data_IF_819754103976
#
_entry.id   IF_819754103976
#
_cell.length_a   1.000
_cell.length_b   1.000
_cell.length_c   1.000
_cell.angle_alpha   90.00
_cell.angle_beta   90.00
_cell.angle_gamma   90.00
#
_symmetry.space_group_name_H-M   'P 1'
#
loop_
_entity.id
_entity.type
_entity.pdbx_description
1 polymer ?
#
# COMPACT_ATOMS: atom_id res chain seq x y z
N UNK A 1 13.88 27.13 -9.60
CA UNK A 1 13.71 28.65 -9.76
C UNK A 1 15.38 28.51 -8.56
N UNK A 2 15.20 27.92 -7.60
CA UNK A 2 16.84 27.44 -6.33
C UNK A 2 18.05 27.51 -7.07
N UNK A 3 18.20 26.62 -8.55
CA UNK A 3 19.82 26.77 -9.22
C UNK A 3 20.29 27.89 -9.37
N UNK A 4 19.27 29.00 -9.83
CA UNK A 4 20.03 29.85 -10.09
C UNK A 4 19.87 30.86 -9.00
N UNK A 5 19.31 30.74 -7.90
CA UNK A 5 19.35 31.45 -6.69
C UNK A 5 20.87 30.59 -5.97
N UNK A 6 21.19 30.09 -5.94
CA UNK A 6 22.45 29.16 -5.54
C UNK A 6 23.20 29.55 -6.10
N UNK A 7 23.13 30.00 -7.74
CA UNK A 7 24.67 30.02 -8.69
C UNK A 7 24.79 32.23 -8.34
N UNK A 8 23.36 32.72 -8.09
CA UNK A 8 23.90 33.82 -8.01
C UNK A 8 23.87 34.62 -6.70
N UNK A 9 23.76 33.60 -5.47
CA UNK A 9 24.35 33.75 -4.34
C UNK A 9 25.73 33.33 -3.77
N UNK A 10 26.10 32.62 -4.40
CA UNK A 10 27.53 31.76 -4.51
C UNK A 10 28.45 32.80 -5.60
N UNK A 11 27.95 33.45 -6.41
CA UNK A 11 28.60 34.22 -7.16
C UNK A 11 28.60 35.60 -6.92
N UNK A 12 27.98 36.41 -6.07
CA UNK A 12 27.44 37.69 -5.23
C UNK A 12 29.12 37.86 -4.16
N UNK A 13 29.06 36.50 -3.48
CA UNK A 13 29.78 35.76 -2.45
C UNK A 13 31.48 35.79 -2.56
N UNK A 14 31.74 35.13 -3.78
CA UNK A 14 33.01 34.73 -4.33
C UNK A 14 33.49 35.15 -5.40
N UNK A 15 32.43 36.20 -6.05
CA UNK A 15 33.15 36.81 -7.46
C UNK A 15 33.74 35.80 -8.33
N UNK A 16 33.37 34.28 -8.11
CA UNK A 16 33.83 33.50 -9.01
C UNK A 16 32.84 32.37 -9.90
N UNK A 17 32.83 32.58 -11.03
CA UNK A 17 31.62 31.82 -11.75
C UNK A 17 31.83 30.64 -12.09
N UNK A 18 33.06 30.08 -11.97
CA UNK A 18 33.74 28.82 -12.13
C UNK A 18 32.95 28.07 -10.35
N UNK A 19 33.44 28.74 -9.14
CA UNK A 19 32.78 28.00 -7.93
C UNK A 19 30.95 28.53 -7.94
N UNK A 20 30.60 29.62 -8.53
CA UNK A 20 29.21 29.46 -8.17
C UNK A 20 28.51 28.14 -9.20
N UNK A 21 29.49 28.34 -10.77
CA UNK A 21 28.73 26.87 -11.63
C UNK A 21 28.85 25.78 -10.67
N UNK A 22 29.96 25.38 -9.87
CA UNK A 22 29.69 24.14 -9.26
C UNK A 22 29.14 24.13 -8.41
N UNK A 23 29.06 25.01 -7.54
CA UNK A 23 28.19 25.11 -6.52
C UNK A 23 26.26 24.66 -6.82
N UNK A 24 26.27 25.37 -8.13
CA UNK A 24 25.02 25.34 -8.67
C UNK A 24 24.41 23.86 -9.24
N UNK A 25 25.95 23.25 -10.07
CA UNK A 25 25.52 21.81 -10.24
C UNK A 25 25.89 21.04 -9.42
N UNK A 26 26.53 21.08 -7.97
CA UNK A 26 26.14 20.33 -7.25
C UNK A 26 24.83 20.48 -6.80
N UNK A 27 24.40 21.46 -6.40
CA UNK A 27 23.10 21.76 -5.85
C UNK A 27 21.80 21.11 -6.77
N UNK A 28 21.74 21.31 -8.03
CA UNK A 28 21.09 20.36 -9.33
C UNK A 28 21.60 18.87 -9.29
N UNK A 29 22.44 18.58 -8.67
CA UNK A 29 23.04 16.64 -9.02
C UNK A 29 22.46 16.61 -7.22
N UNK A 30 22.75 17.34 -6.41
CA UNK A 30 22.39 17.25 -4.84
C UNK A 30 20.90 17.11 -4.14
N UNK A 31 20.71 18.43 -4.92
CA UNK A 31 19.22 18.61 -4.20
C UNK A 31 18.61 19.04 -4.97
N UNK A 32 18.55 18.17 -6.14
CA UNK A 32 17.04 18.26 -6.81
C UNK A 32 16.66 16.91 -6.69
N UNK A 33 15.97 16.99 -5.58
CA UNK A 33 14.87 15.91 -5.26
C UNK A 33 14.26 14.57 -6.21
N UNK A 34 14.62 13.60 -6.50
CA UNK A 34 14.40 12.31 -7.59
C UNK A 34 13.39 12.66 -8.40
N UNK A 35 12.99 13.23 -9.49
CA UNK A 35 11.79 13.41 -10.30
C UNK A 35 11.40 11.86 -10.15
N UNK A 36 11.65 11.07 -9.59
CA UNK A 36 10.72 9.70 -9.34
C UNK A 36 9.67 10.19 -8.28
N UNK A 37 8.71 9.14 -9.52
CA UNK A 37 7.49 9.34 -8.59
C UNK A 37 7.10 8.92 -7.84
N UNK A 38 5.77 9.15 -6.98
CA UNK A 38 5.50 7.94 -6.08
C UNK A 38 4.87 6.72 -7.08
N UNK A 39 5.94 5.91 -6.60
CA UNK A 39 5.28 4.06 -6.87
C UNK A 39 5.49 3.46 -5.99
N UNK A 40 4.47 2.50 -6.38
CA UNK A 40 4.05 1.26 -4.86
C UNK A 40 3.53 -0.08 -5.87
N UNK A 41 3.72 -0.88 -4.83
CA UNK A 41 3.92 -2.52 -5.78
C UNK A 41 2.71 -3.11 -4.90
N UNK A 42 1.99 -3.90 -6.09
CA UNK A 42 1.14 -4.52 -5.68
C UNK A 42 0.78 -5.74 -6.01
N UNK A 43 0.03 -6.63 -5.78
CA UNK A 43 0.07 -7.84 -6.35
C UNK A 43 -1.14 -8.86 -6.33
N UNK A 44 -2.00 -9.19 -7.78
CA UNK A 44 -3.28 -9.22 -8.11
C UNK A 44 -3.00 -10.87 -7.66
N UNK A 45 -3.90 -11.00 -6.60
CA UNK A 45 -4.28 -12.92 -6.43
C UNK A 45 -5.50 -13.03 -7.17
N UNK A 46 -5.00 -13.70 -7.87
CA UNK A 46 -6.41 -14.31 -9.23
C UNK A 46 -6.80 -15.43 -8.36
N UNK A 47 -8.14 -15.80 -8.34
CA UNK A 47 -8.90 -16.77 -8.26
C UNK A 47 -9.71 -17.27 -9.59
N UNK A 48 -9.55 -16.86 -10.83
CA UNK A 48 -10.37 -17.17 -11.86
C UNK A 48 -8.90 -18.20 -12.81
N UNK A 49 -9.24 -19.04 -13.56
CA UNK A 49 -8.40 -20.14 -13.76
C UNK A 49 -7.62 -19.63 -14.78
N UNK A 50 -8.05 -18.40 -15.70
CA UNK A 50 -7.15 -18.06 -16.88
C UNK A 50 -7.54 -16.37 -16.50
N UNK A 51 -6.05 -15.87 -16.46
CA UNK A 51 -5.68 -14.66 -16.19
C UNK A 51 -5.48 -13.78 -17.73
N UNK A 52 -6.24 -12.83 -18.49
CA UNK A 52 -6.37 -12.03 -19.40
C UNK A 52 -6.32 -10.49 -18.82
N UNK A 53 -6.09 -9.92 -18.11
CA UNK A 53 -5.68 -8.78 -17.77
C UNK A 53 -4.97 -7.84 -18.28
N UNK A 54 -4.81 -7.16 -18.74
CA UNK A 54 -4.00 -6.37 -19.67
C UNK A 54 -3.38 -4.99 -18.50
N UNK A 55 -2.69 -4.51 -18.96
CA UNK A 55 -2.17 -3.16 -18.10
C UNK A 55 -3.17 -2.07 -18.32
N UNK A 56 -4.01 -1.53 -19.08
CA UNK A 56 -5.46 -0.97 -19.90
C UNK A 56 -6.47 -1.24 -18.71
N UNK A 57 -6.74 -3.02 -18.96
CA UNK A 57 -7.46 -3.24 -18.20
C UNK A 57 -7.35 -2.95 -16.44
N UNK A 58 -6.25 -3.15 -15.76
CA UNK A 58 -5.81 -2.45 -14.64
C UNK A 58 -6.12 -1.18 -14.58
N UNK A 59 -5.34 0.18 -15.79
CA UNK A 59 -5.72 0.90 -15.78
C UNK A 59 -7.24 1.84 -15.37
N UNK A 60 -8.63 0.59 -16.38
CA UNK A 60 -9.75 1.00 -16.49
C UNK A 60 -10.78 0.58 -14.77
N UNK A 61 -9.72 -0.27 -14.52
CA UNK A 61 -10.13 -0.65 -12.91
C UNK A 61 -10.38 0.17 -11.88
N UNK A 62 -8.65 0.99 -12.32
CA UNK A 62 -8.19 1.68 -11.23
C UNK A 62 -9.40 3.17 -11.21
N UNK A 63 -9.57 3.49 -12.23
CA UNK A 63 -10.08 4.91 -12.50
C UNK A 63 -11.58 4.32 -12.28
N UNK A 64 -12.29 2.83 -12.37
CA UNK A 64 -13.79 2.64 -12.31
C UNK A 64 -13.42 2.82 -10.22
N UNK A 65 -12.49 2.12 -9.52
CA UNK A 65 -12.57 2.23 -8.53
C UNK A 65 -12.36 3.64 -7.54
N UNK A 66 -11.45 4.23 -8.06
CA UNK A 66 -11.02 5.54 -7.34
C UNK A 66 -11.49 7.13 -7.70
N UNK A 67 -12.91 6.64 -8.93
CA UNK A 67 -13.35 7.60 -9.77
C UNK A 67 -12.54 8.00 -11.12
N UNK A 68 -13.00 8.31 -11.96
CA UNK A 68 -12.81 8.32 -13.44
C UNK A 68 -12.12 9.87 -13.40
N UNK A 69 -12.75 10.86 -12.66
CA UNK A 69 -11.95 11.94 -13.35
C UNK A 69 -11.36 12.49 -12.46
N UNK A 70 -10.63 11.11 -11.28
CA UNK A 70 -10.15 11.80 -9.83
C UNK A 70 -9.24 10.51 -9.37
N UNK A 71 -8.88 9.49 -10.72
CA UNK A 71 -7.81 8.51 -10.34
C UNK A 71 -6.56 9.30 -10.74
N UNK A 72 -5.59 9.66 -9.66
CA UNK A 72 -4.43 9.76 -10.44
C UNK A 72 -3.26 8.95 -10.10
N UNK A 73 -3.74 7.26 -10.19
CA UNK A 73 -2.88 6.32 -10.23
C UNK A 73 -3.35 5.87 -11.18
N UNK A 74 -1.90 5.24 -12.14
CA UNK A 74 -1.47 4.66 -12.97
C UNK A 74 -0.66 3.27 -13.27
N UNK A 75 -1.14 1.93 -13.63
CA UNK A 75 -0.76 0.47 -13.71
C UNK A 75 0.77 1.24 -14.78
N UNK A 76 2.22 0.75 -14.52
CA UNK A 76 3.44 1.05 -15.47
C UNK A 76 3.59 -0.44 -16.04
N UNK A 77 3.79 -0.94 -14.90
CA UNK A 77 4.09 -2.65 -15.21
C UNK A 77 3.11 -4.00 -14.93
N UNK A 78 3.59 -4.64 -15.66
CA UNK A 78 2.63 -6.00 -15.09
C UNK A 78 3.31 -7.32 -15.55
N UNK A 79 3.51 -8.10 -14.31
CA UNK A 79 4.29 -8.86 -14.76
C UNK A 79 3.56 -10.53 -14.37
N UNK A 80 3.64 -11.88 -14.62
CA UNK A 80 2.82 -12.48 -14.29
C UNK A 80 3.86 -13.93 -13.53
N UNK A 81 3.60 -14.03 -12.49
CA UNK A 81 3.41 -15.53 -11.50
C UNK A 81 3.11 -16.60 -11.57
N UNK A 82 3.79 -17.59 -12.70
CA UNK A 82 2.65 -18.81 -13.22
C UNK A 82 3.17 -20.04 -11.91
N UNK A 83 4.08 -19.62 -11.13
CA UNK A 83 4.62 -20.44 -10.17
C UNK A 83 4.31 -19.97 -8.54
N UNK A 84 2.95 -19.17 -8.66
CA UNK A 84 3.37 -18.19 -6.97
C UNK A 84 2.69 -19.81 -6.45
N UNK A 85 3.27 -19.86 -4.94
CA UNK A 85 3.53 -20.65 -4.20
C UNK A 85 2.30 -20.25 -2.97
N UNK A 86 0.78 -20.02 -3.35
CA UNK A 86 -0.41 -19.25 -1.87
C UNK A 86 -1.34 -20.13 -2.51
N UNK A 87 -2.48 -19.84 -1.90
CA UNK A 87 -3.79 -20.07 -2.27
C UNK A 87 -4.60 -19.82 -3.74
N UNK A 88 -3.79 -18.60 -4.28
CA UNK A 88 -4.37 -18.57 -5.68
C UNK A 88 -3.72 -18.98 -6.84
N UNK A 89 -4.42 -19.23 -7.89
CA UNK A 89 -4.04 -20.06 -9.23
C UNK A 89 -2.87 -19.43 -9.56
N UNK A 90 -3.40 -18.16 -9.63
CA UNK A 90 -2.01 -17.21 -10.29
C UNK A 90 -1.62 -15.83 -9.53
N UNK A 91 -0.66 -15.48 -9.48
CA UNK A 91 -0.28 -13.80 -8.55
C UNK A 91 0.37 -12.96 -10.24
N UNK A 92 -0.53 -12.13 -9.82
CA UNK A 92 0.40 -10.47 -11.25
C UNK A 92 0.51 -9.44 -10.03
N UNK A 93 2.09 -9.53 -10.49
CA UNK A 93 2.69 -8.12 -9.91
C UNK A 93 2.22 -7.05 -10.60
N UNK A 94 2.08 -6.13 -10.42
CA UNK A 94 1.39 -4.64 -11.06
C UNK A 94 2.49 -3.72 -10.10
N UNK A 95 3.09 -2.69 -11.16
CA UNK A 95 3.48 -1.64 -10.24
C UNK A 95 3.00 -0.21 -10.57
N UNK A 96 1.97 0.46 -9.74
CA UNK A 96 1.34 1.09 -9.08
C UNK A 96 2.18 3.10 -9.78
N UNK A 97 2.09 3.52 -10.45
CA UNK A 97 2.72 5.36 -10.28
C UNK A 97 1.56 6.16 -9.91
N UNK A 98 1.00 7.40 -9.67
CA UNK A 98 1.22 8.36 -9.00
C UNK A 98 1.58 9.71 -9.98
N UNK A 99 0.24 10.24 -10.79
CA UNK A 99 0.47 10.54 -11.93
C UNK A 99 1.39 12.32 -11.62
N UNK A 100 1.05 12.60 -10.48
CA UNK A 100 1.68 14.27 -9.90
C UNK A 100 3.02 14.24 -8.77
N UNK A 101 2.47 13.33 -7.96
CA UNK A 101 3.37 13.19 -6.74
C UNK A 101 4.48 12.61 -7.00
N UNK A 102 5.54 13.17 -5.95
CA UNK A 102 6.91 13.22 -6.12
C UNK A 102 6.88 11.96 -4.96
N UNK A 103 8.39 10.77 -5.25
CA UNK A 103 8.31 9.99 -3.78
C UNK A 103 8.87 10.60 -2.83
N UNK A 104 9.45 11.70 -3.26
CA UNK A 104 10.75 12.49 -2.04
C UNK A 104 9.61 13.61 -1.21
N UNK A 105 8.17 13.14 -1.40
CA UNK A 105 7.06 14.07 -1.44
C UNK A 105 6.56 13.94 0.37
N UNK A 106 6.84 15.36 1.36
CA UNK A 106 6.23 14.73 2.97
C UNK A 106 5.06 14.36 2.89
N UNK A 107 3.84 14.48 2.22
CA UNK A 107 2.52 14.90 1.94
C UNK A 107 2.35 13.53 0.86
N UNK A 108 3.47 12.47 1.11
CA UNK A 108 3.28 10.93 -0.01
C UNK A 108 1.92 10.06 0.74
N UNK A 109 2.44 10.02 2.38
CA UNK A 109 1.09 9.27 2.48
C UNK A 109 0.06 9.47 2.09
N UNK A 110 -0.94 10.40 2.19
CA UNK A 110 -2.35 10.70 2.06
C UNK A 110 -2.64 10.34 0.28
N UNK A 111 -1.86 10.22 -0.78
CA UNK A 111 -2.88 9.13 -1.88
C UNK A 111 -2.20 7.69 -1.79
N UNK A 112 -1.65 7.64 -1.05
CA UNK A 112 -0.98 6.41 -0.16
C UNK A 112 -2.12 5.56 0.43
N UNK A 113 -2.77 6.27 1.31
CA UNK A 113 -3.82 5.69 2.21
C UNK A 113 -5.22 5.46 1.49
N UNK A 114 -5.51 7.44 0.64
CA UNK A 114 -6.25 6.47 -0.04
C UNK A 114 -6.55 5.65 -1.10
N UNK A 115 -5.48 5.51 -2.16
CA UNK A 115 -5.07 4.15 -2.88
C UNK A 115 -5.62 2.88 -2.06
N UNK A 116 -4.87 2.28 -0.76
CA UNK A 116 -5.34 1.37 -0.20
C UNK A 116 -6.74 1.24 0.15
N UNK A 117 -7.39 2.50 0.45
CA UNK A 117 -8.47 2.56 0.87
C UNK A 117 -9.65 1.76 -0.21
N UNK A 118 -9.21 2.17 -1.58
CA UNK A 118 -9.95 1.70 -2.76
C UNK A 118 -9.65 0.07 -3.39
N UNK A 119 -8.45 -0.20 -2.68
CA UNK A 119 -8.03 -1.53 -3.67
C UNK A 119 -8.29 -2.43 -2.65
N UNK A 120 -8.76 -2.27 -1.47
CA UNK A 120 -9.44 -3.53 -0.43
C UNK A 120 -10.20 -4.26 -1.07
N UNK A 121 -10.68 -5.57 -0.32
CA UNK A 121 -11.67 -6.40 -0.53
C UNK A 121 -11.71 -7.44 -1.54
N UNK A 122 -12.47 -7.86 -2.07
CA UNK A 122 -12.14 -8.80 -3.45
C UNK A 122 -12.81 -8.08 -4.90
N UNK A 123 -12.72 -8.18 -5.55
CA UNK A 123 -12.91 -7.10 -7.19
C UNK A 123 -13.15 -8.51 -7.80
N UNK A 124 -13.99 -8.07 -8.75
CA UNK A 124 -14.90 -8.36 -9.77
C UNK A 124 -14.95 -7.60 -11.12
N UNK A 125 -13.99 -7.84 -12.06
CA UNK A 125 -13.77 -6.87 -13.15
C UNK A 125 -13.75 -7.76 -14.24
N UNK A 126 -14.15 -7.36 -15.57
CA UNK A 126 -14.14 -8.08 -16.90
C UNK A 126 -14.05 -9.92 -16.48
N UNK A 127 -14.90 -10.39 -15.98
CA UNK A 127 -15.30 -11.56 -15.45
C UNK A 127 -14.37 -12.54 -14.67
N UNK A 128 -13.03 -11.60 -14.35
CA UNK A 128 -12.40 -11.71 -13.14
C UNK A 128 -12.26 -11.55 -12.06
N UNK A 129 -12.49 -12.12 -11.42
CA UNK A 129 -11.83 -12.28 -9.47
C UNK A 129 -11.10 -12.56 -8.74
N UNK A 130 -10.51 -11.07 -8.39
CA UNK A 130 -8.97 -11.16 -7.62
C UNK A 130 -9.67 -10.57 -6.06
N UNK A 131 -7.88 -10.54 -5.74
CA UNK A 131 -7.85 -9.68 -4.77
C UNK A 131 -6.62 -8.78 -4.79
N UNK A 132 -6.20 -8.01 -4.50
CA UNK A 132 -4.95 -6.90 -4.24
C UNK A 132 -4.47 -7.12 -3.16
N UNK A 133 -3.23 -7.41 -2.84
CA UNK A 133 -2.45 -7.33 -1.73
C UNK A 133 -0.82 -6.83 -2.08
N UNK A 134 -0.54 -6.64 -0.89
CA UNK A 134 1.00 -6.00 -1.20
C UNK A 134 1.72 -6.98 -1.56
N UNK A 135 3.17 -6.28 -2.15
CA UNK A 135 4.27 -7.08 -2.45
C UNK A 135 4.38 -7.84 -1.14
N UNK A 136 5.14 -8.76 -1.34
CA UNK A 136 5.95 -9.46 -0.11
C UNK A 136 7.22 -8.66 0.60
N UNK A 137 7.11 -8.46 1.57
CA UNK A 137 8.29 -7.92 2.01
C UNK A 137 9.71 -8.47 1.87
N UNK A 138 10.43 -7.88 2.02
CA UNK A 138 11.81 -8.40 1.43
C UNK A 138 12.89 -7.67 1.03
N UNK A 139 14.50 -8.11 1.36
CA UNK A 139 15.41 -7.24 1.62
C UNK A 139 15.62 -5.76 0.72
N UNK A 140 14.78 -6.03 -0.61
CA UNK A 140 14.71 -4.41 -1.40
C UNK A 140 12.91 -3.86 -0.98
N UNK A 141 12.80 -3.76 -0.20
CA UNK A 141 11.33 -2.97 0.06
C UNK A 141 11.46 -1.78 0.68
N UNK A 142 11.60 -0.82 0.39
CA UNK A 142 11.78 0.98 0.82
C UNK A 142 10.43 1.01 1.60
N UNK A 143 10.42 2.50 2.04
CA UNK A 143 9.81 2.87 3.55
C UNK A 143 8.38 3.14 2.97
N UNK A 144 8.74 3.49 1.73
CA UNK A 144 7.02 3.94 1.54
C UNK A 144 6.22 2.16 0.39
N UNK A 145 7.31 1.56 -0.01
CA UNK A 145 6.63 0.34 0.19
C UNK A 145 6.23 -0.72 1.36
N UNK A 146 6.80 -0.37 1.88
CA UNK A 146 6.51 -0.97 3.80
C UNK A 146 5.04 -0.08 4.22
N UNK A 147 5.11 1.40 3.66
CA UNK A 147 4.17 2.20 4.16
C UNK A 147 2.53 1.66 3.59
N UNK A 148 2.76 1.49 1.91
CA UNK A 148 1.59 0.96 1.25
C UNK A 148 1.10 -0.39 1.68
N UNK A 149 1.92 -1.24 1.92
CA UNK A 149 2.17 -2.57 2.83
C UNK A 149 1.67 -2.28 3.83
N UNK A 150 1.43 -2.00 5.16
CA UNK A 150 0.85 -1.19 6.24
C UNK A 150 -0.30 -1.23 5.74
N UNK A 151 -0.73 0.24 5.46
CA UNK A 151 -1.87 0.61 4.94
C UNK A 151 -3.08 -0.47 4.23
N UNK A 152 -2.17 -0.75 3.07
CA UNK A 152 -3.74 -2.34 2.36
C UNK A 152 -3.62 -3.08 3.15
N UNK A 153 -3.09 -3.85 4.11
CA UNK A 153 -3.38 -5.30 5.39
C UNK A 153 -4.20 -4.34 6.07
N UNK A 154 -3.63 -3.00 6.90
CA UNK A 154 -4.78 -2.98 7.71
C UNK A 154 -5.99 -2.15 7.14
N UNK A 155 -6.43 -1.89 6.38
CA UNK A 155 -7.72 -1.90 5.34
C UNK A 155 -8.28 -3.03 5.06
N UNK A 156 -7.59 -3.97 4.91
CA UNK A 156 -8.22 -5.42 4.61
C UNK A 156 -8.97 -5.91 6.16
N UNK A 157 -8.52 -5.73 7.02
CA UNK A 157 -8.66 -6.14 8.47
C UNK A 157 -9.90 -5.29 8.98
N UNK A 158 -9.94 -3.80 8.53
CA UNK A 158 -11.09 -3.13 8.60
C UNK A 158 -12.66 -3.35 7.93
N UNK A 159 -12.10 -3.93 6.15
CA UNK A 159 -13.24 -3.86 5.87
C UNK A 159 -13.79 -5.65 5.75
N UNK A 160 -12.74 -6.53 6.42
CA UNK A 160 -13.58 -7.45 7.01
C UNK A 160 -14.03 -7.36 8.30
N UNK A 161 -13.52 -5.96 9.27
CA UNK A 161 -14.61 -5.87 10.24
C UNK A 161 -15.53 -5.85 10.19
N UNK A 162 -15.61 -4.63 9.26
CA UNK A 162 -16.58 -3.82 8.93
C UNK A 162 -18.09 -4.99 8.12
N UNK A 163 -17.50 -5.83 7.31
CA UNK A 163 -18.32 -6.85 6.63
C UNK A 163 -19.02 -7.71 7.80
N UNK A 164 -18.48 -7.81 9.21
CA UNK A 164 -18.73 -8.97 9.89
C UNK A 164 -19.74 -7.98 10.86
N UNK A 165 -19.34 -6.64 10.95
CA UNK A 165 -20.40 -6.05 11.94
C UNK A 165 -21.59 -5.06 11.42
N UNK A 166 -21.12 -4.41 10.08
CA UNK A 166 -22.04 -3.42 9.12
C UNK A 166 -23.13 -3.81 8.61
N UNK A 167 -23.46 -5.38 8.41
CA UNK A 167 -25.01 -5.95 8.28
C UNK A 167 -25.80 -5.98 8.85
N UNK A 168 -26.69 -5.16 9.22
CA UNK A 168 -28.19 -4.83 9.72
C UNK A 168 -29.05 -5.27 9.27
N UNK A 169 -28.77 -6.44 8.53
CA UNK A 169 -30.23 -7.15 7.70
C UNK A 169 -30.55 -8.09 8.91
N UNK A 170 -31.11 -7.60 9.93
CA UNK A 170 -32.91 -7.90 10.92
C UNK A 170 -32.84 -9.10 11.32
N UNK A 171 -31.98 -10.21 10.87
CA UNK A 171 -32.20 -11.35 11.76
C UNK A 171 -31.23 -11.94 12.58
N UNK A 172 -30.89 -11.91 13.96
CA UNK A 172 -30.98 -13.02 14.95
C UNK A 172 -29.98 -13.16 14.92
N UNK A 173 -28.46 -13.50 16.27
CA UNK A 173 -27.53 -13.58 16.78
C UNK A 173 -26.22 -12.62 16.09
N UNK A 174 -26.41 -11.49 16.69
CA UNK A 174 -24.70 -10.33 16.85
C UNK A 174 -23.78 -11.78 16.75
N UNK A 175 -22.84 -11.28 15.45
CA UNK A 175 -21.86 -12.17 15.33
C UNK A 175 -21.26 -12.45 16.86
N UNK A 176 -21.12 -14.13 16.98
CA UNK A 176 -20.18 -14.72 18.02
C UNK A 176 -18.76 -14.15 18.31
N UNK A 177 -18.22 -13.79 19.56
CA UNK A 177 -16.40 -13.47 19.14
C UNK A 177 -16.04 -14.40 18.90
N UNK A 178 -16.50 -15.57 19.05
CA UNK A 178 -15.95 -17.21 17.75
C UNK A 178 -16.15 -16.82 16.45
N UNK A 179 -16.52 -16.24 15.92
CA UNK A 179 -16.55 -15.57 14.44
C UNK A 179 -15.79 -15.20 14.38
N UNK A 180 -15.56 -14.03 14.77
CA UNK A 180 -14.49 -12.68 14.18
C UNK A 180 -12.55 -13.71 14.75
N UNK A 181 -12.70 -14.70 16.00
CA UNK A 181 -11.47 -14.85 16.39
C UNK A 181 -10.96 -16.06 15.03
N UNK A 182 -12.59 -16.80 14.26
CA UNK A 182 -12.24 -17.89 12.80
C UNK A 182 -11.85 -16.63 12.24
N UNK A 183 -12.43 -15.21 11.63
CA UNK A 183 -11.98 -14.72 10.88
C UNK A 183 -10.62 -13.93 10.86
N UNK A 184 -10.40 -13.61 12.43
CA UNK A 184 -9.34 -13.27 12.51
C UNK A 184 -7.89 -14.40 11.90
N UNK A 185 -8.15 -15.32 12.51
CA UNK A 185 -6.72 -16.69 12.01
C UNK A 185 -6.77 -16.74 10.79
N UNK A 186 -8.17 -16.53 10.30
CA UNK A 186 -7.38 -16.85 8.35
C UNK A 186 -6.83 -15.76 7.51
N UNK A 187 -7.68 -14.49 8.24
CA UNK A 187 -6.48 -13.32 8.16
C UNK A 187 -4.71 -13.59 8.49
N UNK A 188 -4.73 -14.29 9.75
CA UNK A 188 -3.13 -14.18 10.41
C UNK A 188 -2.70 -14.91 8.97
N UNK A 189 -3.05 -16.23 8.84
CA UNK A 189 -3.06 -17.49 7.91
C UNK A 189 -2.53 -16.24 6.52
N UNK A 190 -3.20 -15.88 5.96
CA UNK A 190 -3.16 -15.29 4.69
C UNK A 190 -2.33 -14.29 4.33
N UNK A 191 -2.11 -13.49 5.53
CA UNK A 191 -1.36 -11.88 5.71
C UNK A 191 -0.39 -12.48 6.31
N UNK A 192 -0.06 -13.69 6.77
CA UNK A 192 1.05 -13.76 7.54
C UNK A 192 2.52 -12.88 7.39
N UNK A 193 2.45 -13.25 6.09
CA UNK A 193 4.52 -12.42 5.55
C UNK A 193 4.54 -11.21 5.76
N UNK A 194 2.63 -10.61 5.31
CA UNK A 194 2.70 -8.88 5.07
C UNK A 194 2.84 -8.62 6.93
N UNK A 195 2.46 -9.17 7.68
CA UNK A 195 2.21 -8.79 9.07
C UNK A 195 3.22 -9.01 10.24
N UNK A 196 4.22 -9.62 9.37
CA UNK A 196 6.25 -9.26 9.93
C UNK A 196 6.33 -8.36 10.19
N UNK A 197 5.98 -7.31 8.68
CA UNK A 197 6.53 -5.54 8.55
C UNK A 197 5.84 -5.15 9.74
N UNK A 198 4.86 -4.97 9.88
CA UNK A 198 3.86 -4.26 10.79
C UNK A 198 4.34 -3.90 12.28
N UNK A 199 4.56 -2.79 12.51
CA UNK A 199 4.75 -1.49 13.63
C UNK A 199 3.65 -2.06 14.50
N UNK A 200 3.68 -1.38 15.92
CA UNK A 200 2.84 -1.03 16.91
C UNK A 200 2.70 0.09 16.38
N UNK A 201 3.26 0.76 16.35
CA UNK A 201 3.68 2.65 15.90
C UNK A 201 2.60 2.68 14.82
N UNK A 202 2.92 2.27 13.62
CA UNK A 202 2.44 2.13 12.44
C UNK A 202 0.86 1.45 12.46
N UNK A 203 0.51 0.68 13.14
CA UNK A 203 -1.08 0.87 13.39
C UNK A 203 -1.52 1.84 13.91
N UNK A 204 -1.11 2.78 15.09
CA UNK A 204 -2.06 3.46 15.42
C UNK A 204 -1.60 4.78 14.59
N UNK A 205 -0.69 5.02 13.64
CA UNK A 205 -0.59 6.30 12.98
C UNK A 205 -1.72 5.87 11.57
N UNK A 206 -1.73 4.78 11.18
CA UNK A 206 -2.59 4.45 10.24
C UNK A 206 -3.82 4.51 10.20
N UNK A 207 -4.31 3.79 11.44
CA UNK A 207 -6.00 3.56 11.63
C UNK A 207 -5.96 4.84 12.70
N UNK A 208 -5.32 5.57 13.44
CA UNK A 208 -5.84 6.73 14.20
C UNK A 208 -6.52 6.31 15.68
N UNK A 209 -7.36 7.36 15.76
CA UNK A 209 -8.13 7.55 16.96
C UNK A 209 -9.34 5.84 17.08
N UNK A 210 -8.72 4.64 17.41
CA UNK A 210 -9.69 3.47 17.41
C UNK A 210 -10.94 3.72 18.21
N UNK A 211 -12.40 4.40 17.56
CA UNK A 211 -13.00 4.85 18.10
C UNK A 211 -14.05 3.36 18.90
N UNK A 212 -13.84 1.86 17.65
CA UNK A 212 -14.82 1.17 18.24
C UNK A 212 -14.00 0.37 19.15
N UNK A 213 -14.61 -0.02 20.57
CA UNK A 213 -13.76 -1.29 21.19
C UNK A 213 -13.76 -2.66 20.61
N UNK A 214 -14.59 -3.00 19.62
CA UNK A 214 -14.56 -4.31 19.48
C UNK A 214 -13.49 -4.28 18.20
N UNK A 215 -13.51 -3.74 17.70
CA UNK A 215 -12.60 -3.55 16.32
C UNK A 215 -11.07 -3.29 17.30
N UNK A 216 -10.83 -2.65 18.54
CA UNK A 216 -9.71 -2.26 19.28
C UNK A 216 -9.15 -3.46 19.92
N UNK A 217 -10.22 -4.86 20.44
CA UNK A 217 -10.05 -5.96 20.84
C UNK A 217 -9.89 -6.49 19.52
N UNK A 218 -9.91 -7.03 18.36
CA UNK A 218 -9.54 -7.48 17.52
C UNK A 218 -8.01 -7.56 17.04
N UNK A 219 -7.78 -5.94 16.81
CA UNK A 219 -6.11 -5.78 16.71
C UNK A 219 -5.81 -6.02 17.92
N UNK A 220 -6.18 -5.71 19.09
CA UNK A 220 -5.13 -6.42 20.30
C UNK A 220 -4.72 -8.05 20.23
N UNK A 221 -6.02 -8.79 19.88
CA UNK A 221 -6.07 -10.35 19.30
C UNK A 221 -4.69 -10.71 18.42
N UNK A 222 -4.83 -9.71 17.04
CA UNK A 222 -3.76 -9.56 16.59
C UNK A 222 -2.49 -9.86 17.09
N UNK A 223 -1.86 -8.46 17.49
CA UNK A 223 -1.05 -8.59 18.27
C UNK A 223 -0.41 -9.76 18.94
N UNK A 224 -1.32 -10.15 20.08
CA UNK A 224 -1.22 -11.41 20.90
C UNK A 224 -0.49 -12.58 19.90
N UNK A 225 -1.15 -12.59 18.52
CA UNK A 225 -1.51 -13.80 17.50
C UNK A 225 0.24 -13.71 16.93
N UNK A 226 0.99 -12.48 16.62
CA UNK A 226 2.00 -11.91 16.47
C UNK A 226 3.43 -11.90 16.83
N UNK A 227 2.97 -11.65 18.48
CA UNK A 227 3.83 -12.02 19.70
C UNK A 227 4.35 -13.76 19.68
N UNK A 228 2.90 -14.45 19.50
CA UNK A 228 3.27 -15.99 19.73
C UNK A 228 3.86 -16.95 18.83
N UNK A 229 3.77 -16.06 17.40
CA UNK A 229 4.64 -16.58 16.06
C UNK A 229 6.19 -16.26 16.36
N UNK A 230 6.37 -15.45 16.58
CA UNK A 230 7.58 -14.95 16.65
C UNK A 230 8.60 -15.82 17.99
N UNK A 231 7.55 -15.55 19.32
CA UNK A 231 8.43 -16.87 20.00
C UNK A 231 8.49 -18.37 19.44
N UNK A 232 7.93 -19.07 18.13
CA UNK A 232 8.03 -20.24 18.02
C UNK A 232 9.33 -20.58 17.37
N UNK A 233 9.82 -19.43 16.38
CA UNK A 233 10.75 -19.46 15.52
C UNK A 233 12.04 -18.83 16.27
N UNK A 234 12.52 -18.68 17.26
CA UNK A 234 13.56 -18.44 18.04
C UNK A 234 14.06 -19.78 18.93
#
# INVERSE_FOLDING_TARGET
>A
METLVSYGVTYLITNNSTLATLAAAVYGLLLKSSTKRLSVRAVLLCQSPEYSLTKSDIDEFLSSSCGRDTCEWSCTCTSVDENYKGPAMKAVHIDLEHESMLYDDSLRELPIRQLSSKLVGLHTFKEHRFRIVPERAGEDTDDVGQLFSSCLVLMHLKDIYERCYGDDSGDDERYSDERILCFLQKFTEEYRVYLESLSDEKVSEILGVIEDPKFGWMLNELRKRRTKSTMRQG
#
